data_IF_329815823082
#
_entry.id   IF_329815823082
#
_cell.length_a   1.000
_cell.length_b   1.000
_cell.length_c   1.000
_cell.angle_alpha   90.00
_cell.angle_beta   90.00
_cell.angle_gamma   90.00
#
_symmetry.space_group_name_H-M   'P 1'
#
loop_
_entity.id
_entity.type
_entity.pdbx_description
1 polymer ?
#
# COMPACT_ATOMS: atom_id res chain seq x y z
N UNK A 1 -2.96 -13.13 -0.01
CA UNK A 1 -3.56 -12.42 1.40
C UNK A 1 -4.22 -11.04 0.89
N UNK A 2 -4.98 -9.96 1.44
CA UNK A 2 -5.33 -8.70 0.98
C UNK A 2 -5.49 -7.79 2.63
N UNK A 3 -4.93 -6.82 2.45
CA UNK A 3 -5.63 -5.91 4.06
C UNK A 3 -6.51 -5.31 3.54
N UNK A 4 -7.19 -4.82 4.46
CA UNK A 4 -8.31 -3.86 4.47
C UNK A 4 -8.68 -3.28 6.22
N UNK A 5 -9.48 -2.03 6.13
CA UNK A 5 -9.28 -1.44 7.70
C UNK A 5 -10.13 -1.52 8.93
N UNK A 6 -11.42 -2.50 8.24
CA UNK A 6 -12.78 -2.32 8.86
C UNK A 6 -13.26 -1.50 8.76
N UNK A 7 -14.76 -0.88 9.46
CA UNK A 7 -15.11 0.21 9.39
C UNK A 7 -15.00 0.78 10.25
N UNK A 8 -15.57 2.15 10.36
CA UNK A 8 -15.32 2.63 11.78
C UNK A 8 -15.61 2.54 13.13
N UNK A 9 -16.62 1.40 12.83
CA UNK A 9 -16.77 0.73 14.18
C UNK A 9 -16.33 0.27 15.13
N UNK A 10 -14.81 -0.32 13.85
CA UNK A 10 -14.05 -1.01 15.07
C UNK A 10 -12.44 -0.31 14.39
N UNK A 11 -12.28 0.46 13.82
CA UNK A 11 -11.37 1.39 13.39
C UNK A 11 -11.35 2.73 13.82
N UNK A 12 -10.31 3.70 14.23
CA UNK A 12 -10.44 4.95 14.39
C UNK A 12 -10.45 5.70 13.09
N UNK A 13 -10.20 5.29 12.04
CA UNK A 13 -10.29 5.86 10.41
C UNK A 13 -10.15 5.01 9.65
N UNK A 14 -9.98 4.91 8.57
CA UNK A 14 -10.11 3.95 6.98
C UNK A 14 -8.91 4.05 6.52
N UNK A 15 -7.58 4.62 7.12
CA UNK A 15 -6.09 5.11 6.66
C UNK A 15 -5.05 3.55 6.26
N UNK A 16 -5.94 3.49 4.91
CA UNK A 16 -4.91 1.81 4.81
C UNK A 16 -3.63 1.84 4.19
N UNK A 17 -3.14 3.91 4.45
CA UNK A 17 -1.83 3.33 4.50
C UNK A 17 -1.00 3.20 5.59
N UNK A 18 -2.07 3.49 6.79
CA UNK A 18 -1.33 3.69 8.55
C UNK A 18 -1.66 1.74 8.67
N UNK A 19 -2.44 0.97 8.00
CA UNK A 19 -2.39 -0.40 8.10
C UNK A 19 -1.37 -1.37 7.78
N UNK A 20 -0.78 -0.82 6.27
CA UNK A 20 0.27 -1.18 5.31
C UNK A 20 1.58 -0.87 6.65
N UNK A 21 1.69 0.31 7.08
CA UNK A 21 3.01 0.58 7.72
C UNK A 21 2.77 0.04 9.39
N UNK A 22 1.81 -0.65 9.93
CA UNK A 22 1.79 -1.23 10.89
C UNK A 22 2.18 -2.42 10.95
N UNK A 23 1.40 -3.35 9.93
CA UNK A 23 1.69 -4.68 9.22
C UNK A 23 3.07 -5.01 9.08
N UNK A 24 3.53 -3.64 8.27
CA UNK A 24 5.12 -4.46 8.07
C UNK A 24 5.67 -3.67 9.64
N UNK A 25 5.60 -3.45 10.78
CA UNK A 25 5.99 -2.89 11.71
C UNK A 25 6.07 -4.34 12.66
N UNK A 26 4.43 -4.74 12.35
CA UNK A 26 4.34 -5.80 13.14
C UNK A 26 4.98 -7.08 12.88
N UNK A 27 5.27 -6.90 11.41
CA UNK A 27 5.68 -8.50 10.54
C UNK A 27 6.30 -8.33 9.93
N UNK A 28 8.07 -8.34 10.83
CA UNK A 28 9.03 -7.92 10.22
C UNK A 28 9.61 -8.90 8.72
N UNK A 29 9.13 -10.54 9.61
CA UNK A 29 9.78 -11.39 8.44
C UNK A 29 8.30 -11.39 7.32
N UNK A 30 7.79 -10.69 7.20
CA UNK A 30 7.09 -10.37 6.11
C UNK A 30 7.85 -9.45 4.79
N UNK A 31 8.15 -9.71 3.64
CA UNK A 31 8.97 -8.99 3.09
C UNK A 31 8.17 -7.24 2.32
N UNK A 32 8.72 -5.97 2.68
CA UNK A 32 7.73 -4.73 2.50
C UNK A 32 6.98 -4.57 1.63
N UNK A 33 7.79 -5.51 -0.05
CA UNK A 33 6.76 -5.70 -0.63
C UNK A 33 6.04 -6.56 -0.77
N UNK A 34 5.90 -7.30 -0.45
CA UNK A 34 4.76 -8.17 -0.16
C UNK A 34 3.39 -7.91 0.51
N UNK A 35 3.75 -6.97 1.70
CA UNK A 35 2.65 -5.68 2.20
C UNK A 35 2.02 -4.80 1.61
N UNK A 36 3.17 -4.04 0.76
CA UNK A 36 2.14 -3.59 -0.60
C UNK A 36 1.57 -4.22 -1.54
N UNK A 37 1.56 -5.70 -1.99
CA UNK A 37 1.03 -6.35 -2.74
C UNK A 37 -0.45 -6.87 -1.92
N UNK A 38 -0.30 -7.01 -1.01
CA UNK A 38 -1.49 -7.27 0.11
C UNK A 38 -2.58 -6.08 0.19
N UNK A 39 -1.87 -4.88 -0.21
CA UNK A 39 -2.82 -3.83 0.06
C UNK A 39 -3.25 -3.00 -1.50
N UNK A 40 -2.63 -3.69 -2.71
CA UNK A 40 -2.78 -3.39 -4.27
C UNK A 40 -3.34 -4.46 -5.05
N UNK A 41 -2.34 -5.32 -5.71
CA UNK A 41 -3.17 -6.23 -6.74
C UNK A 41 -3.75 -7.52 -5.71
N UNK A 42 -3.19 -7.75 -4.49
CA UNK A 42 -4.06 -9.05 -4.53
C UNK A 42 -5.60 -8.19 -3.54
N UNK A 43 -5.61 -7.09 -3.21
CA UNK A 43 -6.93 -6.51 -2.90
C UNK A 43 -7.84 -6.87 -4.05
N UNK A 44 -7.35 -6.07 -5.41
CA UNK A 44 -7.58 -5.61 -6.51
C UNK A 44 -8.39 -6.95 -7.09
N UNK A 45 -6.96 -7.71 -6.74
CA UNK A 45 -8.09 -9.46 -7.00
C UNK A 45 -9.10 -10.30 -6.00
N UNK A 46 -9.19 -9.52 -4.82
CA UNK A 46 -9.94 -10.33 -3.83
C UNK A 46 -11.35 -9.63 -4.23
N UNK A 47 -11.74 -8.46 -4.95
CA UNK A 47 -12.60 -7.66 -5.21
C UNK A 47 -12.85 -7.89 -7.13
N UNK A 48 -12.65 -8.93 -7.31
CA UNK A 48 -12.90 -8.75 -8.99
C UNK A 48 -12.76 -7.96 -9.80
N UNK A 49 -11.56 -6.60 -9.56
CA UNK A 49 -11.16 -5.71 -10.20
C UNK A 49 -9.21 -6.55 -11.14
N UNK A 50 -9.19 -7.21 -11.63
CA UNK A 50 -7.93 -7.45 -11.83
C UNK A 50 -7.13 -6.13 -13.07
N UNK A 51 -8.32 -5.73 -13.45
CA UNK A 51 -7.18 -4.32 -14.02
C UNK A 51 -6.86 -3.08 -13.30
N UNK A 52 -7.00 -3.01 -11.85
CA UNK A 52 -6.82 -2.42 -10.83
C UNK A 52 -5.45 -2.87 -9.86
N UNK A 53 -4.71 -1.76 -8.65
CA UNK A 53 -4.03 -2.69 -8.09
C UNK A 53 -2.37 -2.79 -8.61
N UNK A 54 -2.41 -2.29 -9.73
CA UNK A 54 -1.33 -2.96 -10.31
C UNK A 54 -0.71 -2.02 -11.91
N UNK A 55 0.84 -1.84 -12.03
CA UNK A 55 1.21 -0.70 -13.01
C UNK A 55 1.74 -1.77 -14.18
N UNK A 56 0.98 -1.56 -14.95
CA UNK A 56 0.98 -2.47 -16.17
C UNK A 56 0.20 -1.51 -17.85
N UNK A 57 0.79 -1.83 -19.00
CA UNK A 57 0.05 -1.72 -19.98
C UNK A 57 -1.63 -2.14 -19.74
N UNK A 58 -2.51 -1.43 -20.52
CA UNK A 58 -3.87 -1.85 -20.30
C UNK A 58 -4.59 -1.81 -18.46
N UNK A 59 -3.86 -1.24 -17.37
CA UNK A 59 -4.46 -1.31 -16.04
C UNK A 59 -5.17 -0.28 -16.12
N UNK A 60 -6.02 0.09 -15.26
CA UNK A 60 -6.61 1.47 -14.42
C UNK A 60 -5.50 2.00 -14.28
N UNK A 61 -5.56 3.65 -14.69
CA UNK A 61 -4.40 4.14 -13.78
C UNK A 61 -4.63 4.96 -12.66
N UNK A 62 -5.07 3.67 -11.65
CA UNK A 62 -5.03 4.58 -10.13
C UNK A 62 -4.07 4.10 -9.99
N UNK A 63 -3.18 5.44 -9.72
CA UNK A 63 -1.81 5.77 -9.35
C UNK A 63 -1.50 6.54 -7.84
N UNK A 64 -0.68 6.27 -7.19
CA UNK A 64 -0.76 7.31 -5.82
C UNK A 64 0.94 7.57 -5.96
N UNK A 65 1.31 8.88 -5.61
CA UNK A 65 2.41 8.90 -5.19
C UNK A 65 2.94 9.59 -4.14
N UNK A 66 4.35 9.16 -3.53
CA UNK A 66 4.46 9.29 -2.13
C UNK A 66 5.56 10.06 -2.20
N UNK A 67 5.85 11.01 -1.53
CA UNK A 67 7.07 12.03 -1.24
C UNK A 67 8.05 10.76 -0.23
N UNK A 68 9.21 10.75 -0.64
CA UNK A 68 10.13 10.57 0.28
C UNK A 68 11.27 11.16 0.40
N UNK A 69 11.15 11.48 1.83
CA UNK A 69 12.51 12.04 2.47
C UNK A 69 14.17 11.60 2.63
N UNK A 70 14.69 12.60 1.87
CA UNK A 70 16.63 11.96 2.18
C UNK A 70 16.57 11.34 1.17
N UNK A 71 17.79 10.30 0.87
CA UNK A 71 18.18 9.50 -0.08
C UNK A 71 17.48 8.30 -0.01
N UNK A 72 17.23 7.86 -1.27
CA UNK A 72 16.71 6.28 -1.88
C UNK A 72 17.23 5.44 -0.96
N UNK A 73 16.75 4.84 0.11
CA UNK A 73 17.25 3.34 0.60
C UNK A 73 17.67 2.30 -0.31
N UNK A 74 18.35 1.22 0.14
CA UNK A 74 18.81 0.14 -0.96
C UNK A 74 17.99 -0.50 -1.33
N UNK A 75 16.54 -0.76 -0.78
CA UNK A 75 15.53 -1.60 -0.79
C UNK A 75 14.56 -0.20 -1.04
N UNK A 76 13.38 0.19 -1.93
CA UNK A 76 12.44 0.91 -2.38
C UNK A 76 11.20 1.10 -1.61
N UNK A 77 11.15 -0.39 -0.97
CA UNK A 77 10.02 -0.99 -0.55
C UNK A 77 9.92 -0.83 1.36
N UNK A 78 11.42 -0.69 1.79
CA UNK A 78 11.30 -0.25 2.92
C UNK A 78 11.12 1.37 3.11
N UNK A 79 11.70 2.09 2.23
CA UNK A 79 11.32 3.11 1.93
C UNK A 79 9.94 4.21 1.73
N UNK A 80 9.30 3.31 0.87
CA UNK A 80 7.96 3.19 0.91
C UNK A 80 6.84 2.98 2.34
N UNK A 81 7.55 1.78 3.01
CA UNK A 81 6.36 1.96 4.19
C UNK A 81 6.84 2.54 5.75
N UNK A 82 8.16 3.17 5.16
CA UNK A 82 8.39 4.31 6.29
C UNK A 82 8.38 5.94 5.96
N UNK A 83 7.68 5.58 4.17
CA UNK A 83 7.23 7.27 4.18
C UNK A 83 6.55 7.97 5.32
N UNK A 84 6.95 9.60 5.43
CA UNK A 84 6.28 10.45 6.29
C UNK A 84 5.42 10.99 5.28
N UNK A 85 3.98 11.21 5.56
CA UNK A 85 2.75 11.88 4.88
C UNK A 85 1.75 10.95 4.21
N UNK A 86 0.78 11.68 3.98
CA UNK A 86 -0.38 11.10 2.93
C UNK A 86 0.07 10.36 1.89
N UNK A 87 -0.23 9.46 1.29
CA UNK A 87 -0.30 8.82 -0.61
C UNK A 87 -1.28 10.16 -0.98
N UNK A 88 -0.39 10.46 -2.25
CA UNK A 88 -1.69 11.33 -3.11
C UNK A 88 -2.13 11.03 -4.19
N UNK A 89 -3.18 11.12 -4.93
CA UNK A 89 -3.12 10.26 -5.81
C UNK A 89 -3.19 10.98 -7.20
N UNK A 90 -2.75 11.06 -8.08
CA UNK A 90 -2.26 11.23 -9.10
C UNK A 90 -3.02 11.57 -10.17
N UNK A 91 -3.84 12.79 -10.32
CA UNK A 91 -5.49 12.89 -10.91
C UNK A 91 -4.40 13.03 -12.57
#
# INVERSE_FOLDING_TARGET
VALGTDSRASNPDLNLWAEVQWVAAAHPHVAPQQVLEMATNHGALALGLPQAGVLRVGALACVVVLPLEGPLPEDPYEGLVQAVGPPRALL
#
